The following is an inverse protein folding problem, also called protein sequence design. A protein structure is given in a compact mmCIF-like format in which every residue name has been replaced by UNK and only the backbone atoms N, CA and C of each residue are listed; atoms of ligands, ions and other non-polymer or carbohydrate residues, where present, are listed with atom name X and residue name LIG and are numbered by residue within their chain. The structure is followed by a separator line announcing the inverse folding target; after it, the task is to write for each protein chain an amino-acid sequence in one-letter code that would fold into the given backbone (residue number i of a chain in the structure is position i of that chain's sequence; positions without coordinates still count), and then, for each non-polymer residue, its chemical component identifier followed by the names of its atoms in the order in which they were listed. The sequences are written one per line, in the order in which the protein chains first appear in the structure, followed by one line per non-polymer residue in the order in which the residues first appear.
data_IF_760867880374
#
_entry.id   IF_760867880374
#
_cell.length_a   1.000
_cell.length_b   1.000
_cell.length_c   1.000
_cell.angle_alpha   90.00
_cell.angle_beta   90.00
_cell.angle_gamma   90.00
#
_symmetry.space_group_name_H-M   'P 1'
#
loop_
_entity.id
_entity.type
_entity.pdbx_description
1 polymer ?
#
# COMPACT_ATOMS: atom_id res chain seq x y z
N UNK A 1 -22.25 -19.41 -8.29
CA UNK A 1 -22.09 -19.74 -7.11
C UNK A 1 -21.10 -20.63 -6.77
N UNK A 2 -20.37 -19.74 -5.95
CA UNK A 2 -20.31 -18.30 -5.03
C UNK A 2 -18.84 -18.03 -5.14
N UNK A 3 -18.74 -17.13 -4.87
CA UNK A 3 -17.47 -16.07 -5.27
C UNK A 3 -16.38 -16.44 -4.01
N UNK A 4 -15.18 -15.55 -4.61
CA UNK A 4 -13.60 -15.71 -4.01
C UNK A 4 -14.29 -14.07 -3.54
N UNK A 5 -14.13 -14.32 -2.01
CA UNK A 5 -13.83 -13.14 -0.91
C UNK A 5 -12.39 -12.59 -0.89
N UNK A 6 -12.41 -11.44 -1.21
CA UNK A 6 -11.14 -10.33 -1.08
C UNK A 6 -10.84 -10.18 0.33
N UNK A 7 -9.92 -10.59 1.28
CA UNK A 7 -10.08 -10.52 2.22
C UNK A 7 -8.74 -9.33 2.38
N UNK A 8 -9.38 -7.82 2.60
CA UNK A 8 -8.32 -7.31 2.81
C UNK A 8 -7.48 -7.35 4.09
N UNK A 9 -6.53 -6.59 3.70
CA UNK A 9 -5.66 -6.46 5.48
C UNK A 9 -4.27 -6.36 5.02
N UNK A 10 -3.67 -5.60 5.40
CA UNK A 10 -2.37 -4.83 5.66
C UNK A 10 -1.26 -5.93 5.79
N UNK A 11 -0.54 -6.47 5.54
CA UNK A 11 0.76 -7.75 5.01
C UNK A 11 1.84 -6.39 6.60
N UNK A 12 1.37 -7.29 7.49
CA UNK A 12 2.28 -6.63 8.46
C UNK A 12 2.25 -8.15 9.80
N UNK A 13 1.64 -8.92 9.67
CA UNK A 13 1.86 -10.21 10.03
C UNK A 13 1.70 -11.14 9.32
N UNK A 14 3.11 -12.11 9.35
CA UNK A 14 3.55 -13.59 9.57
C UNK A 14 5.48 -13.43 8.73
N UNK A 15 6.21 -12.98 10.15
CA UNK A 15 6.90 -13.62 10.51
C UNK A 15 8.37 -13.02 11.91
N UNK A 16 7.94 -13.35 13.19
CA UNK A 16 8.48 -14.38 13.50
C UNK A 16 7.99 -14.84 14.63
N UNK A 17 7.71 -16.00 14.79
CA UNK A 17 7.51 -16.17 16.29
C UNK A 17 8.50 -16.83 17.37
N UNK A 18 8.87 -16.04 18.76
CA UNK A 18 9.41 -16.58 19.62
C UNK A 18 8.62 -15.68 21.30
N UNK A 19 7.66 -16.31 21.21
CA UNK A 19 6.70 -16.18 22.78
C UNK A 19 8.49 -15.99 23.52
N UNK A 20 7.74 -14.13 23.79
CA UNK A 20 8.40 -13.78 25.35
C UNK A 20 7.92 -14.11 26.98
N UNK A 21 8.35 -14.31 27.97
CA UNK A 21 8.27 -14.99 28.99
C UNK A 21 8.17 -13.54 29.69
N UNK A 22 6.41 -13.94 30.74
CA UNK A 22 6.13 -12.87 31.46
C UNK A 22 6.99 -13.22 32.30
N UNK A 23 7.96 -12.19 32.98
CA UNK A 23 8.60 -11.95 34.45
C UNK A 23 9.45 -11.16 34.71
N UNK A 24 9.76 -10.12 33.52
CA UNK A 24 10.74 -8.80 34.24
C UNK A 24 10.11 -7.72 33.65
N UNK A 25 9.58 -6.94 33.75
CA UNK A 25 9.62 -5.32 33.63
C UNK A 25 9.59 -4.31 35.00
N UNK A 26 10.12 -3.62 36.06
CA UNK A 26 9.81 -3.32 37.17
C UNK A 26 8.93 -2.11 36.65
N UNK A 27 8.01 -1.04 37.45
CA UNK A 27 7.41 0.10 37.22
C UNK A 27 7.92 1.30 36.94
N UNK A 28 7.79 2.11 36.44
CA UNK A 28 7.41 3.98 35.98
C UNK A 28 6.82 3.91 34.69
N UNK A 29 5.69 4.54 34.92
CA UNK A 29 4.58 4.94 34.04
C UNK A 29 5.15 6.43 33.78
N UNK A 30 5.49 6.83 32.55
CA UNK A 30 5.14 7.94 32.10
C UNK A 30 6.22 8.38 30.36
N UNK A 31 5.47 7.53 29.52
CA UNK A 31 5.80 7.42 28.17
C UNK A 31 4.17 8.30 28.07
N UNK A 32 4.78 9.89 27.65
CA UNK A 32 3.74 10.89 27.06
C UNK A 32 4.47 10.74 25.34
N UNK A 33 3.85 9.08 25.08
CA UNK A 33 3.85 9.23 23.78
C UNK A 33 2.45 9.32 23.53
N UNK A 34 2.50 11.10 23.10
CA UNK A 34 1.82 11.91 22.17
C UNK A 34 2.36 13.37 21.58
N UNK A 35 2.46 12.89 20.33
CA UNK A 35 2.22 14.50 19.42
C UNK A 35 2.50 13.95 18.09
N UNK A 36 4.07 13.38 17.75
CA UNK A 36 4.49 13.33 16.50
C UNK A 36 3.83 11.80 15.52
N UNK A 37 4.51 11.09 16.27
CA UNK A 37 4.23 9.31 15.74
C UNK A 37 2.70 8.89 16.01
N UNK A 38 2.02 9.98 16.32
CA UNK A 38 0.66 9.06 16.14
C UNK A 38 -0.17 10.35 15.38
N UNK A 39 0.25 11.57 15.08
CA UNK A 39 -0.25 12.07 14.13
C UNK A 39 0.40 12.03 12.46
N UNK A 40 1.38 11.59 12.57
CA UNK A 40 1.77 11.18 10.90
C UNK A 40 1.33 10.11 10.99
N UNK A 41 0.50 10.47 9.42
CA UNK A 41 0.02 9.51 8.62
C UNK A 41 -1.37 8.88 9.30
N UNK A 42 -1.66 9.61 10.17
CA UNK A 42 -3.22 9.29 10.95
C UNK A 42 -4.23 9.33 9.78
N UNK A 43 -4.86 9.74 8.80
CA UNK A 43 -5.51 9.81 7.42
C UNK A 43 -5.46 8.55 7.04
N UNK A 44 -6.31 7.32 7.15
CA UNK A 44 -6.25 6.55 6.57
C UNK A 44 -5.98 6.41 4.69
N UNK A 45 -4.92 6.08 4.28
CA UNK A 45 -5.53 6.10 2.53
C UNK A 45 -5.35 5.01 1.61
N UNK A 46 -6.66 4.08 2.31
CA UNK A 46 -7.01 2.67 1.62
C UNK A 46 -7.93 3.10 0.27
N UNK A 47 -8.35 4.38 -0.35
CA UNK A 47 -9.04 4.75 -0.79
C UNK A 47 -9.06 6.38 -1.89
N UNK A 48 -9.70 6.42 -2.79
CA UNK A 48 -9.09 7.28 -3.88
C UNK A 48 -7.94 7.79 -4.60
N UNK A 49 -7.95 9.27 -4.86
CA UNK A 49 -6.78 9.50 -5.64
C UNK A 49 -5.40 9.16 -5.33
N UNK A 50 -5.53 9.96 -3.65
CA UNK A 50 -4.00 9.57 -2.85
C UNK A 50 -3.32 8.34 -2.66
N UNK A 51 -5.06 7.19 -2.68
CA UNK A 51 -4.14 5.92 -2.48
C UNK A 51 -3.00 5.45 -3.04
N UNK A 52 -3.32 5.38 -4.48
CA UNK A 52 -2.69 4.70 -6.09
C UNK A 52 -1.59 5.45 -5.95
N UNK A 53 -0.37 5.10 -6.87
CA UNK A 53 0.65 6.17 -7.79
C UNK A 53 0.81 5.11 -8.39
N UNK A 54 1.28 5.58 -9.71
CA UNK A 54 2.35 5.13 -10.66
C UNK A 54 3.54 4.36 -9.99
N UNK A 55 4.02 2.94 -10.61
CA UNK A 55 4.46 2.38 -10.40
C UNK A 55 6.15 2.62 -10.39
N UNK A 56 6.19 3.29 -11.97
CA UNK A 56 7.40 4.12 -12.44
C UNK A 56 7.48 5.12 -12.01
N UNK A 57 6.92 6.60 -12.09
CA UNK A 57 7.04 7.66 -11.76
C UNK A 57 6.37 8.27 -10.32
N UNK A 58 5.87 7.52 -9.87
CA UNK A 58 4.99 7.59 -8.13
C UNK A 58 3.98 9.01 -8.50
N UNK A 59 3.79 9.26 -9.71
CA UNK A 59 2.28 10.43 -9.60
C UNK A 59 1.07 9.30 -9.88
N UNK A 60 0.49 10.51 -9.07
CA UNK A 60 -1.00 9.83 -8.69
C UNK A 60 -1.85 10.50 -9.89
N UNK A 61 -1.58 11.00 -10.56
CA UNK A 61 -2.31 11.52 -11.94
C UNK A 61 -2.84 11.06 -13.20
N UNK A 62 -4.18 10.86 -13.57
CA UNK A 62 -3.62 9.84 -15.09
C UNK A 62 -3.22 8.30 -14.67
N UNK A 63 -3.60 8.56 -13.69
CA UNK A 63 -3.65 6.06 -13.30
C UNK A 63 -4.40 5.55 -14.47
N UNK A 64 -3.75 4.85 -15.23
CA UNK A 64 -4.42 3.97 -15.65
C UNK A 64 -4.42 2.52 -14.64
N UNK A 65 -5.45 2.02 -14.31
CA UNK A 65 -5.29 1.22 -13.44
C UNK A 65 -6.60 -0.40 -14.33
N UNK A 66 -6.77 0.37 -15.52
CA UNK A 66 -7.22 -1.23 -16.19
C UNK A 66 -6.59 -2.56 -16.37
N UNK A 67 -7.11 -3.36 -15.93
CA UNK A 67 -5.87 -5.18 -15.81
C UNK A 67 -4.87 -4.82 -14.88
N UNK A 68 -5.34 -4.22 -13.96
CA UNK A 68 -3.66 -4.38 -13.02
C UNK A 68 -2.85 -3.08 -13.14
N UNK A 69 -2.86 -2.58 -14.13
CA UNK A 69 -1.08 -1.62 -14.77
C UNK A 69 -0.67 -1.04 -13.98
N UNK A 70 -1.55 -0.74 -12.98
CA UNK A 70 -1.14 1.08 -11.98
C UNK A 70 -0.32 1.53 -12.78
N UNK A 71 -0.22 2.30 -13.99
CA UNK A 71 1.27 3.09 -14.68
C UNK A 71 0.18 4.88 -15.31
N UNK A 72 0.99 5.43 -15.21
CA UNK A 72 0.67 6.72 -15.43
C UNK A 72 0.69 7.14 -17.11
N UNK A 73 -0.52 7.11 -17.54
CA UNK A 73 -0.70 7.46 -18.69
C UNK A 73 0.35 8.21 -19.99
N UNK A 74 1.60 8.87 -19.46
CA UNK A 74 2.72 8.94 -20.10
C UNK A 74 3.34 8.15 -20.24
N UNK A 75 3.86 7.21 -18.78
CA UNK A 75 4.70 6.06 -18.56
C UNK A 75 4.01 4.93 -19.62
N UNK A 76 2.68 4.75 -19.75
CA UNK A 76 1.84 3.60 -20.39
C UNK A 76 2.19 3.88 -21.36
N UNK A 77 2.78 4.81 -22.41
CA UNK A 77 3.09 4.92 -23.52
C UNK A 77 4.38 4.36 -23.83
N UNK A 78 5.48 4.76 -22.94
CA UNK A 78 6.60 4.76 -23.46
C UNK A 78 6.82 3.08 -23.27
N UNK A 79 5.82 2.37 -22.24
CA UNK A 79 6.49 0.73 -22.26
C UNK A 79 5.55 0.04 -23.43
N UNK A 80 4.12 0.71 -23.50
CA UNK A 80 3.15 0.18 -24.51
C UNK A 80 3.48 -1.29 -25.67
N UNK A 81 5.20 -1.20 -26.08
CA UNK A 81 5.58 -1.99 -26.55
C UNK A 81 6.13 -2.98 -26.49
N UNK A 82 6.77 -2.93 -24.84
CA UNK A 82 7.19 -3.75 -23.86
C UNK A 82 6.57 -4.70 -23.50
N UNK A 83 5.01 -4.48 -23.50
CA UNK A 83 4.04 -5.18 -22.82
C UNK A 83 3.37 -5.81 -24.02
N UNK A 84 3.42 -5.80 -25.11
CA UNK A 84 2.46 -6.35 -26.14
C UNK A 84 1.60 -5.69 -26.72
N UNK A 85 1.39 -3.96 -26.45
CA UNK A 85 0.05 -3.30 -26.83
C UNK A 85 0.50 -3.19 -28.26
N UNK A 86 -0.03 -3.70 -29.20
CA UNK A 86 0.38 -2.96 -30.62
C UNK A 86 -1.13 -1.96 -31.17
N UNK A 87 -0.78 -0.81 -31.80
CA UNK A 87 -1.99 -0.03 -32.73
C UNK A 87 -2.34 -0.77 -33.59
N UNK A 88 -3.43 -1.42 -33.80
CA UNK A 88 -4.36 -1.88 -34.81
C UNK A 88 -5.06 -0.63 -35.13
N UNK A 89 -4.68 -0.36 -36.98
CA UNK A 89 -5.73 0.66 -37.26
C UNK A 89 -6.71 0.21 -37.54
#
# INVERSE_FOLDING_TARGET
MQNLEETGGNDLDNLIVYKKPSSLLPRCIRESKIGHQQLYWSHPRKFGKGSRSCHVCSNRTGLIWKYGLNMCRQCFRQYAKDIGFIKLD
#
